data_IF_104766898153
#
_entry.id   IF_104766898153
#
_cell.length_a   1.000
_cell.length_b   1.000
_cell.length_c   1.000
_cell.angle_alpha   90.00
_cell.angle_beta   90.00
_cell.angle_gamma   90.00
#
_symmetry.space_group_name_H-M   'P 1'
#
loop_
_entity.id
_entity.type
_entity.pdbx_description
1 polymer ?
#
# COMPACT_ATOMS: atom_id res chain seq x y z
N UNK A 1 -17.08 -0.29 -2.10
CA UNK A 1 -15.24 -0.58 -1.51
C UNK A 1 -14.65 -0.92 -2.90
N UNK A 2 -13.76 -0.43 -2.47
CA UNK A 2 -12.57 -1.26 -3.55
C UNK A 2 -12.03 -2.53 -2.86
N UNK A 3 -11.36 -3.65 -4.22
CA UNK A 3 -11.21 -4.85 -3.35
C UNK A 3 -10.06 -4.60 -1.90
N UNK A 4 -9.39 -3.95 -2.48
CA UNK A 4 -7.95 -3.70 -1.38
C UNK A 4 -8.65 -3.67 0.27
N UNK A 5 -9.60 -2.93 -0.04
CA UNK A 5 -10.00 -2.60 1.85
C UNK A 5 -10.73 -3.74 2.01
N UNK A 6 -12.07 -4.69 0.95
CA UNK A 6 -12.65 -5.83 1.55
C UNK A 6 -11.36 -7.00 1.89
N UNK A 7 -10.22 -7.18 1.41
CA UNK A 7 -8.69 -8.17 1.79
C UNK A 7 -8.72 -7.57 2.71
N UNK A 8 -8.58 -6.40 3.05
CA UNK A 8 -7.27 -5.86 4.56
C UNK A 8 -8.52 -6.31 5.67
N UNK A 9 -9.59 -5.90 5.26
CA UNK A 9 -10.72 -6.49 6.13
C UNK A 9 -10.96 -7.40 6.47
N UNK A 10 -10.83 -8.99 5.31
CA UNK A 10 -11.03 -10.40 5.80
C UNK A 10 -9.41 -10.32 6.91
N UNK A 11 -8.70 -10.13 6.25
CA UNK A 11 -7.05 -10.47 6.99
C UNK A 11 -7.25 -10.02 8.16
N UNK A 12 -7.79 -8.55 8.67
CA UNK A 12 -8.21 -8.41 9.81
C UNK A 12 -9.14 -8.70 10.67
N UNK A 13 -10.43 -9.14 10.51
CA UNK A 13 -10.79 -10.18 10.86
C UNK A 13 -11.06 -11.37 11.43
N UNK A 14 -9.89 -11.92 10.53
CA UNK A 14 -9.47 -13.14 10.51
C UNK A 14 -8.03 -13.31 11.77
N UNK A 15 -7.66 -12.77 11.83
CA UNK A 15 -6.37 -12.30 12.41
C UNK A 15 -6.54 -13.07 13.95
N UNK A 16 -5.41 -13.42 14.27
CA UNK A 16 -5.27 -13.58 15.72
C UNK A 16 -4.72 -11.95 16.96
N UNK A 17 -5.30 -12.58 18.07
CA UNK A 17 -4.67 -11.35 19.11
C UNK A 17 -3.98 -10.70 18.74
N UNK A 18 -2.78 -11.02 18.66
CA UNK A 18 -1.57 -10.59 18.82
C UNK A 18 -1.01 -9.73 17.44
N UNK A 19 -1.55 -9.86 16.34
CA UNK A 19 -1.47 -9.18 15.03
C UNK A 19 -3.25 -7.99 15.13
N UNK A 20 -4.55 -7.99 16.09
CA UNK A 20 -5.07 -7.58 15.95
C UNK A 20 -4.55 -6.14 16.49
N UNK A 21 -3.74 -6.47 18.04
CA UNK A 21 -3.27 -5.93 18.72
C UNK A 21 -2.18 -4.88 18.09
N UNK A 22 -1.32 -5.11 17.26
CA UNK A 22 -0.63 -4.36 16.56
C UNK A 22 -1.26 -3.60 15.53
N UNK A 23 -2.49 -4.04 14.78
CA UNK A 23 -3.29 -3.07 14.21
C UNK A 23 -3.68 -1.95 15.07
N UNK A 24 -4.44 -2.34 16.28
CA UNK A 24 -4.35 -1.76 17.05
C UNK A 24 -3.87 -0.54 17.99
N UNK A 25 -2.35 -0.97 17.77
CA UNK A 25 -1.45 -0.25 18.32
C UNK A 25 -0.56 1.05 17.04
N UNK A 26 -0.94 0.53 16.06
CA UNK A 26 -0.95 1.12 14.94
C UNK A 26 -1.58 2.29 14.37
N UNK A 27 -3.10 2.09 14.72
CA UNK A 27 -3.99 3.01 14.78
C UNK A 27 -3.68 4.51 15.78
N UNK A 28 -3.40 3.89 16.94
CA UNK A 28 -2.81 4.61 18.04
C UNK A 28 -1.88 5.71 17.66
N UNK A 29 -1.07 5.06 17.05
CA UNK A 29 0.43 6.05 16.62
C UNK A 29 -0.13 6.95 15.79
N UNK A 30 -0.76 6.74 15.10
CA UNK A 30 -1.35 7.85 14.31
C UNK A 30 -2.40 8.85 14.84
N UNK A 31 -3.27 8.11 15.39
CA UNK A 31 -4.79 9.30 16.52
C UNK A 31 -3.81 10.02 17.54
N UNK A 32 -3.23 11.16 17.42
CA UNK A 32 -1.97 11.91 18.28
C UNK A 32 -2.96 12.23 19.19
N UNK A 33 -4.03 12.95 18.81
CA UNK A 33 -5.40 13.68 19.79
C UNK A 33 -6.42 12.26 20.37
N UNK A 34 -6.48 11.03 20.28
CA UNK A 34 -7.23 10.68 20.56
C UNK A 34 -8.82 10.61 20.22
N UNK A 35 -9.13 11.82 19.29
CA UNK A 35 -10.39 11.81 18.24
C UNK A 35 -11.30 10.45 18.06
N UNK A 36 -10.22 9.26 17.59
CA UNK A 36 -10.48 7.87 17.34
C UNK A 36 -11.21 8.12 15.82
N UNK A 37 -10.90 9.12 15.40
CA UNK A 37 -10.24 9.31 13.71
C UNK A 37 -9.32 9.33 13.14
N UNK A 38 -8.53 9.80 12.15
CA UNK A 38 -7.62 9.68 11.80
C UNK A 38 -7.30 11.20 11.11
N UNK A 39 -7.28 12.70 11.22
CA UNK A 39 -7.65 13.61 10.25
C UNK A 39 -6.20 13.30 9.38
N UNK A 40 -6.22 14.37 8.25
CA UNK A 40 -4.97 14.43 7.25
C UNK A 40 -3.66 15.08 7.72
N UNK A 41 -4.18 15.85 8.77
CA UNK A 41 -2.89 16.89 10.00
C UNK A 41 -2.55 15.83 10.55
N UNK A 42 -2.86 14.57 11.31
CA UNK A 42 -2.09 13.57 11.79
C UNK A 42 -1.47 12.80 10.60
N UNK A 43 -2.44 12.01 9.47
CA UNK A 43 -1.78 11.16 8.69
C UNK A 43 -0.70 11.74 7.73
N UNK A 44 -0.35 12.98 7.28
CA UNK A 44 0.61 13.39 6.66
C UNK A 44 1.97 13.20 7.41
N UNK A 45 2.14 14.09 8.55
CA UNK A 45 3.48 14.11 9.23
C UNK A 45 3.66 12.50 9.68
N UNK A 46 2.70 11.16 10.05
CA UNK A 46 2.90 10.26 10.54
C UNK A 46 3.68 9.80 8.90
N UNK A 47 3.09 9.93 7.72
CA UNK A 47 3.67 9.34 6.86
C UNK A 47 5.07 9.21 6.67
N UNK A 48 5.62 10.85 6.66
CA UNK A 48 6.62 11.44 6.03
C UNK A 48 7.52 10.98 7.04
N UNK A 49 7.46 11.16 8.43
CA UNK A 49 8.19 10.80 9.30
C UNK A 49 8.47 9.53 9.58
N UNK A 50 7.68 8.47 8.92
CA UNK A 50 7.96 6.96 8.71
C UNK A 50 8.31 6.29 7.52
N UNK A 51 8.80 7.10 6.82
CA UNK A 51 9.78 7.14 5.13
C UNK A 51 8.53 6.76 4.48
N UNK A 52 7.22 6.73 4.30
CA UNK A 52 6.02 6.22 3.50
C UNK A 52 5.51 7.43 2.68
N UNK A 53 6.75 7.96 1.51
CA UNK A 53 6.56 9.01 1.40
C UNK A 53 5.93 9.17 -0.04
N UNK A 54 5.70 7.84 -0.47
CA UNK A 54 4.73 7.88 -2.24
C UNK A 54 2.94 7.57 -1.42
N UNK A 55 2.90 7.48 -0.11
CA UNK A 55 1.29 7.43 0.89
C UNK A 55 1.42 9.02 1.22
N UNK A 56 2.58 9.52 1.30
CA UNK A 56 2.17 11.14 2.41
C UNK A 56 1.60 12.17 1.27
N UNK A 57 0.59 12.18 0.95
CA UNK A 57 -0.53 13.09 0.29
C UNK A 57 -1.56 12.60 -0.07
N UNK A 58 -2.67 13.93 -0.44
CA UNK A 58 -4.01 13.81 -0.50
C UNK A 58 -4.78 13.09 -1.10
N UNK A 59 -4.20 12.85 -2.19
CA UNK A 59 -4.90 11.49 -3.09
C UNK A 59 -5.16 9.88 -2.23
N UNK A 60 -3.64 10.27 -2.21
CA UNK A 60 -3.72 8.50 -1.01
C UNK A 60 -4.91 8.31 -0.04
N UNK A 61 -4.62 9.68 0.80
CA UNK A 61 -5.64 9.72 1.91
C UNK A 61 -6.59 9.79 1.54
N UNK A 62 -7.28 10.19 0.60
CA UNK A 62 -8.78 9.98 -0.01
C UNK A 62 -9.43 9.31 -0.38
N UNK A 63 -8.22 8.72 -0.89
CA UNK A 63 -8.51 6.81 -1.46
C UNK A 63 -8.78 6.15 -0.56
N UNK A 64 -8.00 5.69 0.84
CA UNK A 64 -8.23 5.27 1.91
C UNK A 64 -10.10 5.66 2.76
N UNK A 65 -10.08 7.13 2.25
CA UNK A 65 -11.31 7.63 3.40
C UNK A 65 -12.33 7.64 2.43
N UNK A 66 -13.08 5.83 1.89
CA UNK A 66 -14.07 5.39 1.42
C UNK A 66 -15.28 5.83 2.25
N UNK A 67 -15.29 6.24 3.63
CA UNK A 67 -16.49 6.27 3.91
C UNK A 67 -17.08 8.17 3.52
N UNK A 68 -15.95 8.83 3.39
CA UNK A 68 -15.73 10.07 3.06
C UNK A 68 -16.42 10.81 4.14
N UNK A 69 -16.32 11.09 5.11
CA UNK A 69 -15.85 11.56 6.32
C UNK A 69 -15.17 12.81 6.86
N UNK A 70 -14.28 12.76 6.04
CA UNK A 70 -13.32 13.35 6.54
C UNK A 70 -11.79 12.94 6.88
N UNK A 71 -12.06 11.90 8.15
CA UNK A 71 -10.91 11.41 8.73
C UNK A 71 -10.79 9.61 8.27
N UNK A 72 -10.06 9.50 8.99
CA UNK A 72 -9.52 7.76 8.30
C UNK A 72 -10.53 6.38 9.40
N UNK A 73 -11.46 6.11 9.54
CA UNK A 73 -11.95 5.43 10.57
C UNK A 73 -11.27 3.95 10.57
N UNK A 74 -11.30 3.16 11.89
CA UNK A 74 -10.58 2.53 12.33
C UNK A 74 -10.31 1.18 11.30
N UNK A 75 -11.27 0.79 9.96
CA UNK A 75 -11.03 -0.07 9.39
C UNK A 75 -10.34 0.49 7.90
N UNK A 76 -10.22 1.76 7.75
CA UNK A 76 -9.48 2.26 6.83
C UNK A 76 -8.27 2.39 7.03
N UNK A 77 -8.00 2.79 8.15
CA UNK A 77 -6.36 2.70 9.12
C UNK A 77 -6.22 1.24 8.75
N UNK A 78 -6.55 0.14 8.97
CA UNK A 78 -6.54 -1.56 8.99
C UNK A 78 -6.23 -1.23 7.61
N UNK A 79 -7.07 -1.23 6.30
CA UNK A 79 -6.80 -0.97 5.16
C UNK A 79 -5.16 -0.26 4.59
N UNK A 80 -4.70 0.71 5.59
CA UNK A 80 -3.29 1.36 5.33
C UNK A 80 -2.34 0.50 6.02
N UNK A 81 -2.74 0.02 6.96
CA UNK A 81 -1.54 -0.96 7.70
C UNK A 81 -0.98 -2.38 7.20
N UNK A 82 -2.41 -2.98 6.55
CA UNK A 82 -2.16 -3.60 5.70
C UNK A 82 -1.24 -3.60 4.37
N UNK A 83 -1.41 -2.69 3.68
CA UNK A 83 -0.30 -1.75 2.45
C UNK A 83 0.89 -2.15 2.82
N UNK A 84 0.98 -1.39 3.99
CA UNK A 84 2.24 -1.34 4.75
C UNK A 84 2.92 -2.94 5.11
N UNK A 85 2.35 -3.85 5.87
CA UNK A 85 2.51 -4.66 6.04
C UNK A 85 2.83 -6.05 5.36
N UNK A 86 1.92 -5.79 4.27
CA UNK A 86 1.88 -6.95 2.50
C UNK A 86 3.21 -6.20 2.00
N UNK A 87 4.19 -5.30 1.85
CA UNK A 87 4.81 -4.58 1.44
C UNK A 87 4.61 -4.50 -0.53
N UNK A 88 3.27 -3.90 0.07
CA UNK A 88 2.56 -3.74 -1.69
C UNK A 88 3.32 -2.57 -2.29
N UNK A 89 3.75 -2.63 -3.48
CA UNK A 89 4.25 -1.94 -4.13
C UNK A 89 3.87 -1.24 -4.81
N UNK A 90 4.37 0.13 -5.27
CA UNK A 90 4.20 1.17 -6.00
C UNK A 90 4.59 1.14 -7.51
N UNK A 91 4.14 1.78 -8.70
CA UNK A 91 4.61 1.64 -9.71
C UNK A 91 5.96 3.02 -9.68
N UNK A 92 6.78 2.32 -10.80
CA UNK A 92 8.07 3.17 -10.46
C UNK A 92 7.68 4.84 -12.16
N UNK A 93 6.53 4.31 -13.02
CA UNK A 93 6.21 4.95 -13.70
C UNK A 93 5.50 6.41 -13.18
N UNK A 94 4.51 5.96 -12.75
CA UNK A 94 3.26 7.19 -12.53
C UNK A 94 3.03 7.15 -10.66
N UNK A 95 3.63 6.53 -9.89
CA UNK A 95 3.71 6.48 -8.19
C UNK A 95 2.57 5.93 -7.96
N UNK A 96 1.47 5.23 -8.77
CA UNK A 96 0.14 4.84 -8.33
C UNK A 96 0.80 3.05 -7.85
N UNK A 97 -0.31 3.36 -6.47
CA UNK A 97 -0.80 1.62 -5.66
C UNK A 97 -0.18 0.70 -6.83
N UNK A 98 0.25 -0.68 -6.98
CA UNK A 98 -0.11 -1.64 -7.90
C UNK A 98 -1.05 -2.84 -6.95
N UNK A 99 -2.12 -2.95 -6.98
CA UNK A 99 -3.07 -3.25 -6.22
C UNK A 99 -3.73 -4.63 -6.93
N UNK A 100 -3.44 -5.10 -8.10
CA UNK A 100 -3.73 -6.20 -8.92
C UNK A 100 -1.99 -6.92 -9.70
N UNK A 101 -2.10 -7.62 -10.67
CA UNK A 101 -1.11 -7.96 -11.71
C UNK A 101 -0.51 -6.72 -11.64
N UNK A 102 1.06 -7.04 -11.25
CA UNK A 102 2.25 -5.86 -12.18
C UNK A 102 3.76 -6.68 -12.27
N UNK A 103 4.23 -5.90 -12.92
CA UNK A 103 5.56 -6.59 -13.37
C UNK A 103 6.33 -5.62 -12.89
N UNK A 104 7.41 -6.70 -12.51
CA UNK A 104 8.63 -6.76 -12.10
C UNK A 104 9.85 -6.71 -12.69
N UNK A 105 10.98 -5.98 -12.23
CA UNK A 105 12.43 -6.19 -13.69
C UNK A 105 12.86 -7.48 -12.91
N UNK A 106 13.09 -8.60 -13.59
CA UNK A 106 13.93 -9.69 -13.15
C UNK A 106 15.52 -9.59 -12.85
N UNK A 107 15.99 -8.19 -13.85
CA UNK A 107 17.81 -8.47 -13.69
C UNK A 107 17.83 -7.80 -12.42
N UNK A 108 17.26 -6.75 -11.70
CA UNK A 108 17.22 -6.17 -10.56
C UNK A 108 16.82 -6.63 -9.58
N UNK A 109 16.87 -7.74 -8.84
CA UNK A 109 16.33 -8.67 -7.70
C UNK A 109 16.61 -7.73 -6.33
N UNK A 110 15.49 -7.50 -6.11
CA UNK A 110 15.14 -6.73 -4.52
C UNK A 110 15.37 -5.23 -5.05
N UNK A 111 15.72 -5.24 -6.08
CA UNK A 111 15.31 -3.25 -6.54
C UNK A 111 13.85 -3.07 -6.89
N UNK A 112 13.15 -1.98 -6.28
CA UNK A 112 12.14 -0.92 -6.30
C UNK A 112 11.96 -0.61 -8.02
N UNK A 113 11.86 -1.99 -8.88
CA UNK A 113 11.52 -1.85 -10.22
C UNK A 113 10.09 -2.48 -10.78
N UNK A 114 9.02 -1.65 -10.12
CA UNK A 114 7.73 -2.23 -10.45
C UNK A 114 6.68 -1.13 -11.64
N UNK A 115 6.17 -2.05 -12.31
CA UNK A 115 5.44 -1.25 -13.19
C UNK A 115 3.86 -2.14 -13.05
N UNK A 116 2.77 -0.80 -13.32
CA UNK A 116 1.48 -1.15 -14.07
C UNK A 116 1.58 -1.79 -15.12
N UNK A 117 0.38 -2.22 -15.32
CA UNK A 117 0.18 -2.91 -16.62
C UNK A 117 0.40 -1.27 -18.16
N UNK A 118 -0.02 0.05 -17.94
CA UNK A 118 -0.18 0.60 -18.48
C UNK A 118 0.94 1.75 -18.44
N UNK A 119 2.04 1.97 -17.71
CA UNK A 119 3.33 2.48 -17.81
C UNK A 119 4.21 1.40 -18.39
N UNK A 120 3.62 -0.41 -17.99
CA UNK A 120 5.19 -0.98 -19.07
C UNK A 120 4.31 -1.09 -20.61
N UNK A 121 3.60 -0.95 -20.79
CA UNK A 121 3.22 -1.08 -21.97
C UNK A 121 3.29 0.13 -23.15
N UNK A 122 3.47 1.03 -22.41
CA UNK A 122 3.10 2.90 -22.64
C UNK A 122 5.26 3.04 -23.01
N UNK A 123 5.96 2.02 -22.16
CA UNK A 123 7.23 2.22 -21.84
C UNK A 123 7.55 3.66 -20.91
N UNK A 124 6.45 3.66 -20.21
CA UNK A 124 6.17 4.85 -19.48
C UNK A 124 7.21 5.14 -17.99
N UNK A 125 8.00 4.78 -18.27
CA UNK A 125 9.82 4.57 -16.82
C UNK A 125 10.67 4.64 -17.30
N UNK A 126 11.87 4.97 -16.30
CA UNK A 126 13.16 5.21 -16.62
C UNK A 126 14.32 3.81 -16.46
N UNK A 127 14.21 3.13 -16.89
CA UNK A 127 15.07 1.55 -16.04
C UNK A 127 15.69 0.92 -17.38
N UNK A 128 16.78 0.60 -17.38
CA UNK A 128 17.85 0.40 -18.71
C UNK A 128 17.44 -0.86 -19.05
N UNK A 129 16.83 -2.52 -18.25
CA UNK A 129 16.58 -3.25 -18.58
C UNK A 129 14.97 -3.27 -19.09
N UNK A 130 14.85 -4.36 -19.82
CA UNK A 130 13.74 -5.36 -20.11
C UNK A 130 13.32 -6.49 -20.27
N UNK A 131 13.77 -7.18 -19.11
CA UNK A 131 13.74 -8.56 -18.87
C UNK A 131 12.43 -8.25 -17.27
N UNK A 132 11.16 -7.82 -17.67
CA UNK A 132 9.90 -7.93 -16.71
C UNK A 132 9.22 -9.20 -16.82
N UNK A 133 8.90 -9.59 -15.69
CA UNK A 133 7.80 -10.77 -15.18
C UNK A 133 6.84 -10.19 -14.63
N UNK A 134 5.11 -10.65 -14.67
CA UNK A 134 4.40 -10.28 -13.84
C UNK A 134 4.67 -11.19 -12.33
N UNK A 135 3.81 -10.38 -11.58
CA UNK A 135 4.07 -11.17 -10.04
C UNK A 135 3.82 -12.39 -9.96
N UNK A 136 2.58 -12.86 -10.64
CA UNK A 136 2.41 -14.53 -11.04
C UNK A 136 3.36 -15.16 -10.91
N UNK A 137 3.97 -15.00 -12.23
CA UNK A 137 5.25 -15.80 -12.70
C UNK A 137 6.32 -15.74 -11.87
N UNK A 138 6.37 -14.34 -11.24
CA UNK A 138 8.21 -14.52 -10.48
C UNK A 138 7.50 -15.29 -8.88
N UNK A 139 6.61 -15.38 -8.67
CA UNK A 139 6.25 -16.46 -7.46
C UNK A 139 6.45 -17.76 -8.02
N UNK A 140 6.45 -18.08 -8.81
CA UNK A 140 6.36 -19.65 -10.06
C UNK A 140 8.01 -19.61 -9.38
N UNK A 141 8.49 -18.63 -10.20
CA UNK A 141 10.41 -19.04 -9.84
C UNK A 141 11.01 -18.79 -8.83
N UNK A 142 9.98 -18.53 -8.10
CA UNK A 142 11.00 -18.70 -6.13
C UNK A 142 10.43 -19.88 -6.18
N UNK A 143 9.60 -20.45 -6.46
CA UNK A 143 9.44 -21.42 -5.43
C UNK A 143 10.47 -23.07 -6.00
N UNK A 144 10.96 -23.06 -7.05
CA UNK A 144 11.88 -23.75 -7.70
C UNK A 144 13.09 -23.59 -6.79
#
# INVERSE_FOLDING_TARGET
MDELHKIARAYYITANEESKSQGRRFFKSIDHDGSRGITIQEYLPYMKRNGHTKMANRPFFDYLNVSGTGELEFMEVMTLFYIIKSGRKFCDGCDGLLKGTFFSCTDCFDLDDNLCSECFTESSYVHPHRHFLDNWITILFLKT
#
